data_IF_780463965118
#
_entry.id   IF_780463965118
#
_cell.length_a   1.000
_cell.length_b   1.000
_cell.length_c   1.000
_cell.angle_alpha   90.00
_cell.angle_beta   90.00
_cell.angle_gamma   90.00
#
_symmetry.space_group_name_H-M   'P 1'
#
loop_
_entity.id
_entity.type
_entity.pdbx_description
1 polymer ?
#
# COMPACT_ATOMS: atom_id res chain seq x y z
N UNK A 1 -8.11 -20.10 -13.05
CA UNK A 1 -8.59 -18.87 -11.95
C UNK A 1 -8.38 -17.49 -12.78
N UNK A 2 -9.88 -16.84 -12.69
CA UNK A 2 -10.14 -15.99 -13.47
C UNK A 2 -9.01 -14.67 -12.68
N UNK A 3 -8.15 -14.12 -13.18
CA UNK A 3 -7.37 -13.03 -12.80
C UNK A 3 -8.32 -11.70 -12.29
N UNK A 4 -8.34 -11.77 -10.78
CA UNK A 4 -9.72 -10.57 -10.49
C UNK A 4 -9.05 -9.14 -11.26
N UNK A 5 -10.33 -8.83 -11.96
CA UNK A 5 -10.35 -7.65 -12.80
C UNK A 5 -9.68 -6.10 -12.48
N UNK A 6 -10.10 -6.37 -10.53
CA UNK A 6 -9.18 -5.52 -9.45
C UNK A 6 -7.66 -5.09 -9.92
N UNK A 7 -7.19 -6.16 -9.67
CA UNK A 7 -5.84 -6.15 -9.61
C UNK A 7 -5.10 -5.80 -11.21
N UNK A 8 -5.85 -5.99 -12.42
CA UNK A 8 -5.37 -5.20 -13.65
C UNK A 8 -5.75 -3.74 -13.46
N UNK A 9 -7.51 -3.44 -13.12
CA UNK A 9 -7.46 -2.08 -13.17
C UNK A 9 -6.26 -1.43 -12.33
N UNK A 10 -5.74 -1.60 -11.26
CA UNK A 10 -4.64 -1.56 -9.97
C UNK A 10 -2.99 -0.97 -10.86
N UNK A 11 -3.09 -2.50 -11.52
CA UNK A 11 -1.81 -1.72 -12.28
C UNK A 11 -1.63 -0.86 -13.54
N UNK A 12 -2.91 -0.44 -14.01
CA UNK A 12 -3.19 0.50 -14.90
C UNK A 12 -3.03 2.37 -14.25
N UNK A 13 -3.53 1.44 -13.16
CA UNK A 13 -3.09 3.22 -12.63
C UNK A 13 -1.98 3.29 -11.67
N UNK A 14 -1.25 2.61 -11.92
CA UNK A 14 -0.04 2.28 -11.15
C UNK A 14 0.85 2.91 -12.27
N UNK A 15 0.85 2.40 -13.03
CA UNK A 15 1.85 2.44 -14.77
C UNK A 15 1.42 4.08 -15.31
N UNK A 16 -0.09 4.59 -15.22
CA UNK A 16 -0.49 5.85 -15.25
C UNK A 16 -0.12 6.55 -14.18
N UNK A 17 0.76 6.33 -13.17
CA UNK A 17 1.15 7.44 -12.35
C UNK A 17 0.23 7.98 -11.26
N UNK A 18 -1.22 7.78 -11.40
CA UNK A 18 -2.56 7.57 -10.53
C UNK A 18 -1.96 7.40 -8.82
N UNK A 19 -1.73 6.43 -9.12
CA UNK A 19 -1.56 5.94 -7.85
C UNK A 19 -0.06 5.93 -7.17
N UNK A 20 0.58 6.48 -6.75
CA UNK A 20 1.45 6.95 -5.71
C UNK A 20 1.94 6.37 -4.12
N UNK A 21 0.77 6.77 -3.93
CA UNK A 21 0.91 5.54 -2.39
C UNK A 21 0.80 4.45 -2.37
N UNK A 22 1.66 3.42 -1.03
CA UNK A 22 0.65 1.76 -1.17
C UNK A 22 -0.95 1.70 -0.51
N UNK A 23 -0.85 2.81 -0.28
CA UNK A 23 -2.57 3.04 0.80
C UNK A 23 -3.43 3.05 -0.28
N UNK A 24 -3.24 3.59 -1.30
CA UNK A 24 -4.00 4.47 -2.51
C UNK A 24 -4.78 2.89 -3.48
N UNK A 25 -3.83 1.18 -3.54
CA UNK A 25 -4.07 0.83 -3.88
C UNK A 25 -4.98 0.20 -3.37
N UNK A 26 -5.61 0.01 -1.97
CA UNK A 26 -6.65 -0.63 -1.42
C UNK A 26 -7.56 0.38 -1.53
N UNK A 27 -7.93 1.52 -2.08
CA UNK A 27 -9.32 2.23 -2.35
C UNK A 27 -9.96 1.50 -3.68
N UNK A 28 -8.76 0.86 -4.37
CA UNK A 28 -9.44 -0.14 -6.16
C UNK A 28 -10.08 -1.29 -5.65
N UNK A 29 -8.96 -2.07 -4.71
CA UNK A 29 -9.28 -3.14 -4.09
C UNK A 29 -9.49 -3.39 -2.52
N UNK A 30 -10.73 -4.37 -2.27
CA UNK A 30 -11.03 -4.44 -1.02
C UNK A 30 -10.07 -5.02 -0.21
N UNK A 31 -9.67 -4.87 0.78
CA UNK A 31 -8.51 -4.67 1.73
C UNK A 31 -8.80 -6.43 2.23
N UNK A 32 -10.06 -6.71 2.32
CA UNK A 32 -10.72 -8.18 2.53
C UNK A 32 -10.28 -9.25 1.95
N UNK A 33 -9.97 -9.06 0.34
CA UNK A 33 -9.63 -9.71 -0.96
C UNK A 33 -8.02 -9.83 -0.41
N UNK A 34 -7.49 -8.67 -0.56
CA UNK A 34 -6.02 -8.59 -0.19
C UNK A 34 -5.83 -9.17 0.90
N UNK A 35 -6.41 -9.14 1.85
CA UNK A 35 -5.72 -9.87 3.05
C UNK A 35 -5.88 -11.04 3.04
N UNK A 36 -7.47 -11.89 2.23
CA UNK A 36 -7.58 -13.02 1.99
C UNK A 36 -6.77 -13.86 1.30
N UNK A 37 -6.22 -13.15 0.38
CA UNK A 37 -5.08 -13.84 -0.68
C UNK A 37 -3.49 -14.05 -0.07
N UNK A 38 -3.14 -13.13 1.00
CA UNK A 38 -2.34 -12.87 1.26
C UNK A 38 -2.28 -13.87 3.28
N UNK A 39 -3.07 -14.59 2.72
CA UNK A 39 -3.63 -15.36 3.89
C UNK A 39 -3.28 -14.58 5.40
N UNK A 40 -3.82 -13.55 5.70
CA UNK A 40 -3.81 -12.32 7.20
C UNK A 40 -4.88 -12.25 7.20
N UNK A 41 -5.46 -12.03 9.04
CA UNK A 41 -6.80 -11.77 8.97
C UNK A 41 -7.10 -10.23 9.22
N UNK A 42 -8.08 -9.93 8.48
CA UNK A 42 -8.39 -9.07 7.79
C UNK A 42 -8.41 -7.31 9.08
N UNK A 43 -8.57 -7.53 10.02
CA UNK A 43 -7.98 -6.46 10.80
C UNK A 43 -7.15 -6.18 11.25
N UNK A 44 -5.76 -7.40 11.34
CA UNK A 44 -4.28 -6.55 11.08
C UNK A 44 -4.05 -6.28 9.48
N UNK A 45 -4.88 -7.03 8.62
CA UNK A 45 -4.12 -5.77 7.59
C UNK A 45 -4.75 -4.87 7.49
N UNK A 46 -6.02 -4.42 7.76
CA UNK A 46 -6.02 -3.06 8.10
C UNK A 46 -5.64 -1.93 8.87
N UNK A 47 -4.90 -2.49 10.16
CA UNK A 47 -4.11 -1.76 11.04
C UNK A 47 -2.56 -1.29 10.13
N UNK A 48 -2.01 -2.52 9.32
CA UNK A 48 -0.79 -2.36 8.95
C UNK A 48 -0.69 -1.69 7.53
N UNK A 49 -1.93 -0.97 6.97
CA UNK A 49 -1.95 -0.23 5.72
C UNK A 49 -1.29 1.15 5.74
N UNK A 50 -2.17 1.75 6.96
CA UNK A 50 -1.42 2.69 7.46
C UNK A 50 -0.31 2.95 7.85
N UNK A 51 0.56 1.58 8.16
CA UNK A 51 1.89 1.72 8.79
C UNK A 51 3.10 0.79 7.87
N UNK A 52 3.43 0.97 6.48
CA UNK A 52 4.41 0.40 5.96
C UNK A 52 5.74 -0.13 6.61
N UNK A 53 5.91 0.27 7.53
CA UNK A 53 6.91 -0.51 8.29
C UNK A 53 6.62 -1.77 8.75
N UNK A 54 5.14 -2.45 8.53
CA UNK A 54 4.73 -3.13 9.38
C UNK A 54 4.07 -4.22 8.57
N UNK A 55 4.92 -4.34 6.59
CA UNK A 55 4.98 -5.29 6.04
C UNK A 55 6.09 -6.14 6.00
N UNK A 56 6.39 -7.40 5.74
CA UNK A 56 7.52 -7.94 5.54
C UNK A 56 7.66 -7.72 3.82
N UNK A 57 9.47 -7.73 3.21
CA UNK A 57 8.80 -7.67 2.22
C UNK A 57 8.95 -8.48 1.51
N UNK A 58 8.34 -10.28 1.78
CA UNK A 58 7.82 -11.36 1.21
C UNK A 58 6.33 -10.70 0.75
N UNK A 59 5.69 -10.22 1.78
CA UNK A 59 4.47 -9.55 1.32
C UNK A 59 4.39 -8.62 0.48
N UNK A 60 4.79 -8.15 0.13
CA UNK A 60 5.18 -7.05 -0.51
C UNK A 60 5.20 -7.36 -2.12
N UNK A 61 6.22 -8.48 -2.13
CA UNK A 61 6.82 -9.55 -3.54
C UNK A 61 5.66 -10.32 -3.85
N UNK A 62 4.86 -10.64 -2.99
CA UNK A 62 3.41 -11.72 -3.03
C UNK A 62 2.70 -10.56 -3.68
N UNK A 63 2.24 -9.37 -3.29
CA UNK A 63 1.09 -8.27 -3.37
C UNK A 63 1.51 -7.24 -4.66
N UNK A 64 2.80 -7.34 -5.19
CA UNK A 64 3.75 -7.32 -6.74
C UNK A 64 3.47 -8.34 -7.58
N UNK A 65 3.40 -9.34 -7.22
CA UNK A 65 2.68 -10.89 -8.43
C UNK A 65 1.49 -10.51 -8.26
N UNK A 66 0.48 -10.06 -7.50
CA UNK A 66 -0.97 -10.27 -7.76
C UNK A 66 -0.93 -9.26 -8.47
N UNK A 67 -0.50 -8.04 -8.30
CA UNK A 67 -0.28 -6.90 -9.11
C UNK A 67 -0.25 -6.56 -10.82
N UNK A 68 0.88 -7.91 -11.00
CA UNK A 68 1.62 -8.14 -11.89
C UNK A 68 2.51 -6.88 -12.12
N UNK A 69 3.04 -6.12 -10.99
CA UNK A 69 4.16 -4.86 -11.39
C UNK A 69 5.67 -5.23 -10.85
N UNK A 70 6.72 -4.50 -11.30
CA UNK A 70 8.04 -4.72 -10.93
C UNK A 70 8.16 -4.96 -9.15
N UNK A 71 8.59 -5.43 -8.80
CA UNK A 71 9.69 -5.34 -7.44
C UNK A 71 9.87 -3.80 -6.94
N UNK A 72 10.83 -3.15 -7.78
CA UNK A 72 11.12 -2.20 -7.17
C UNK A 72 9.56 -0.93 -7.21
N UNK A 73 8.75 -1.06 -7.85
CA UNK A 73 7.44 -0.32 -7.88
C UNK A 73 6.66 -0.24 -6.68
N UNK A 74 6.27 -1.60 -6.07
CA UNK A 74 5.77 -1.75 -4.49
C UNK A 74 6.56 -0.69 -3.55
N UNK A 75 8.25 -1.27 -3.54
CA UNK A 75 9.10 -0.54 -2.61
C UNK A 75 8.65 1.03 -2.55
N UNK A 76 8.83 1.39 -4.65
CA UNK A 76 8.55 2.81 -4.40
C UNK A 76 7.10 3.24 -3.87
N UNK A 77 6.12 2.98 -4.14
CA UNK A 77 4.73 3.22 -3.55
C UNK A 77 4.90 3.22 -2.05
N UNK A 78 5.82 2.70 -1.55
CA UNK A 78 5.57 2.28 0.43
C UNK A 78 6.80 3.52 0.35
N UNK A 79 7.81 3.54 -0.22
CA UNK A 79 8.63 4.65 0.05
C UNK A 79 8.17 6.14 0.30
N UNK A 80 7.01 6.10 -0.86
CA UNK A 80 6.47 7.36 -0.88
C UNK A 80 5.43 7.66 0.32
N UNK A 81 4.71 6.28 0.91
CA UNK A 81 4.09 6.47 1.86
C UNK A 81 4.74 6.62 3.21
N UNK A 82 6.27 5.84 3.26
CA UNK A 82 6.69 5.96 4.35
C UNK A 82 7.24 7.79 4.53
N UNK A 83 7.63 8.06 3.91
CA UNK A 83 8.48 9.93 3.84
C UNK A 83 6.70 10.50 3.49
N UNK A 84 5.59 10.25 2.97
CA UNK A 84 4.45 10.98 3.25
C UNK A 84 4.39 11.07 5.01
N UNK A 85 4.21 9.97 5.72
CA UNK A 85 3.86 10.12 6.88
C UNK A 85 4.77 10.29 7.87
N UNK A 86 5.65 10.99 7.53
CA UNK A 86 7.04 11.30 8.66
C UNK A 86 7.07 12.80 8.59
N UNK A 87 6.76 13.31 7.51
CA UNK A 87 6.88 14.81 6.84
C UNK A 87 5.10 14.99 7.65
N UNK A 88 4.58 14.36 7.65
CA UNK A 88 3.32 14.63 8.92
C UNK A 88 3.51 14.86 10.09
N UNK A 89 3.85 13.75 10.84
CA UNK A 89 4.48 13.74 11.76
C UNK A 89 5.63 14.83 12.45
N UNK A 90 6.31 15.33 11.15
CA UNK A 90 7.28 16.71 11.56
C UNK A 90 6.24 17.59 12.34
N UNK A 91 5.79 18.22 11.13
CA UNK A 91 4.48 19.58 10.69
C UNK A 91 3.76 19.77 12.23
N UNK A 92 2.96 18.18 12.64
CA UNK A 92 2.55 18.02 13.98
C UNK A 92 2.71 18.52 15.23
N UNK A 93 4.36 18.06 15.27
CA UNK A 93 4.94 18.14 16.03
C UNK A 93 5.47 19.58 16.60
N UNK A 94 5.85 20.65 15.09
CA UNK A 94 6.23 21.82 15.06
C UNK A 94 5.04 22.66 15.51
N UNK A 95 3.73 22.31 15.34
CA UNK A 95 2.32 22.77 15.38
C UNK A 95 2.17 22.94 17.19
N UNK A 96 2.67 21.73 17.81
CA UNK A 96 2.03 21.87 19.11
C UNK A 96 2.93 22.18 19.59
N UNK A 97 4.18 22.81 19.61
CA UNK A 97 5.64 23.33 20.10
C UNK A 97 4.94 24.88 19.80
N UNK A 98 4.54 25.54 19.33
CA UNK A 98 3.76 27.02 18.71
C UNK A 98 2.48 27.44 19.37
N UNK A 99 1.96 26.40 20.39
CA UNK A 99 0.90 26.68 20.73
C UNK A 99 0.95 26.54 22.30
#
# INVERSE_FOLDING_TARGET
MARDKRYVAVKALIENGRIKMFQEIFEFIPKTVVAADLGKHNVRFSKMIGRVEKFTNEELFLLAGFIQIPNEKIIELMMNQYNHRRVKKKVVTDVKKAR
#
